data_IF_265659744838
#
_entry.id   IF_265659744838
#
_cell.length_a   1.000
_cell.length_b   1.000
_cell.length_c   1.000
_cell.angle_alpha   90.00
_cell.angle_beta   90.00
_cell.angle_gamma   90.00
#
_symmetry.space_group_name_H-M   'P 1'
#
loop_
_entity.id
_entity.type
_entity.pdbx_description
1 polymer ?
#
# COMPACT_ATOMS: atom_id res chain seq x y z
N UNK A 1 5.13 -23.19 -7.61
CA UNK A 1 6.79 -23.55 -6.91
C UNK A 1 7.11 -22.13 -6.84
N UNK A 2 7.88 -22.40 -5.02
CA UNK A 2 8.14 -20.29 -4.59
C UNK A 2 9.21 -20.97 -5.19
N UNK A 3 10.44 -19.75 -6.14
CA UNK A 3 11.68 -19.51 -6.65
C UNK A 3 12.00 -19.21 -5.77
N UNK A 4 12.67 -20.16 -4.65
CA UNK A 4 13.69 -19.33 -3.88
C UNK A 4 15.14 -19.77 -4.13
N UNK A 5 16.33 -18.59 -4.16
CA UNK A 5 17.12 -18.65 -4.65
C UNK A 5 17.96 -19.51 -3.26
N UNK A 6 18.50 -20.46 -3.13
CA UNK A 6 19.33 -21.37 -2.20
C UNK A 6 20.58 -21.08 -1.87
N UNK A 7 21.20 -20.36 -2.98
CA UNK A 7 22.16 -19.34 -3.02
C UNK A 7 22.32 -18.49 -1.58
N UNK A 8 21.11 -17.44 -1.86
CA UNK A 8 20.67 -16.37 -0.90
C UNK A 8 19.88 -16.84 0.16
N UNK A 9 19.37 -18.04 0.31
CA UNK A 9 18.46 -18.57 1.77
C UNK A 9 19.05 -20.39 2.14
N UNK A 10 20.00 -20.10 3.21
CA UNK A 10 20.44 -21.05 3.54
C UNK A 10 19.01 -22.09 4.20
N UNK A 11 19.59 -23.33 3.85
CA UNK A 11 18.20 -24.76 4.77
C UNK A 11 18.68 -24.28 6.61
N UNK A 12 17.89 -24.31 7.05
CA UNK A 12 17.47 -23.76 8.68
C UNK A 12 16.37 -23.85 9.36
N UNK A 13 16.63 -25.48 10.17
CA UNK A 13 15.38 -25.62 10.82
C UNK A 13 15.05 -24.23 11.82
N UNK A 14 13.57 -23.82 11.77
CA UNK A 14 12.96 -23.06 12.42
C UNK A 14 13.07 -21.61 12.29
N UNK A 15 13.09 -22.01 10.55
CA UNK A 15 13.77 -20.29 9.55
C UNK A 15 12.78 -19.98 8.69
N UNK A 16 12.02 -19.45 8.40
CA UNK A 16 10.81 -19.44 7.27
C UNK A 16 10.86 -17.72 6.64
N UNK A 17 10.54 -17.76 5.09
CA UNK A 17 10.02 -16.71 4.80
C UNK A 17 8.95 -16.40 4.66
N UNK A 18 8.41 -15.50 4.91
CA UNK A 18 7.05 -14.54 5.14
C UNK A 18 6.66 -13.52 4.19
N UNK A 19 4.92 -13.02 4.70
CA UNK A 19 5.05 -11.86 4.06
C UNK A 19 4.72 -11.78 2.63
N UNK A 20 5.25 -10.66 2.84
CA UNK A 20 4.85 -10.03 1.26
C UNK A 20 5.60 -10.17 0.50
N UNK A 21 6.94 -11.39 0.37
CA UNK A 21 7.89 -11.46 -0.75
C UNK A 21 7.32 -12.79 -0.83
N UNK A 22 6.45 -13.62 -0.08
CA UNK A 22 6.03 -15.03 -0.46
C UNK A 22 4.59 -14.85 -1.86
N UNK A 23 3.65 -13.55 -1.24
CA UNK A 23 2.98 -13.47 -1.68
C UNK A 23 3.04 -12.69 -3.36
N UNK A 24 4.09 -12.22 -3.24
CA UNK A 24 4.60 -11.36 -4.50
C UNK A 24 5.15 -12.21 -5.26
N UNK A 25 6.02 -13.09 -5.23
CA UNK A 25 6.63 -15.08 -6.12
C UNK A 25 5.63 -15.80 -6.36
N UNK A 26 4.54 -15.99 -5.93
CA UNK A 26 3.03 -16.01 -5.78
C UNK A 26 2.20 -15.95 -6.89
N UNK A 27 2.46 -14.49 -6.91
CA UNK A 27 1.72 -13.39 -8.04
C UNK A 27 2.74 -13.40 -9.36
N UNK A 28 3.73 -13.79 -9.32
CA UNK A 28 4.91 -14.25 -10.44
C UNK A 28 5.67 -12.39 -10.04
N UNK A 29 5.91 -11.68 -9.32
CA UNK A 29 6.45 -10.87 -9.05
C UNK A 29 8.10 -11.35 -8.07
N UNK A 30 8.98 -10.76 -8.73
CA UNK A 30 10.50 -10.89 -8.22
C UNK A 30 10.43 -9.56 -6.91
N UNK A 31 10.39 -9.92 -5.77
CA UNK A 31 10.63 -9.20 -4.66
C UNK A 31 12.09 -8.40 -4.39
N UNK A 32 12.24 -7.55 -3.84
CA UNK A 32 13.12 -6.83 -3.92
C UNK A 32 13.23 -7.08 -1.93
N UNK A 33 12.45 -7.09 -1.36
CA UNK A 33 12.56 -7.36 0.21
C UNK A 33 12.08 -8.35 0.90
N UNK A 34 12.87 -8.91 1.14
CA UNK A 34 12.45 -10.23 1.57
C UNK A 34 12.07 -10.36 3.27
N UNK A 35 11.24 -11.01 3.61
CA UNK A 35 10.67 -10.90 5.21
C UNK A 35 11.22 -12.60 5.88
N UNK A 36 11.73 -12.34 6.97
CA UNK A 36 12.43 -14.03 7.29
C UNK A 36 11.32 -13.98 9.10
N UNK A 37 10.83 -15.01 9.48
CA UNK A 37 11.01 -15.35 10.76
C UNK A 37 11.64 -16.04 10.86
N UNK A 38 12.64 -16.42 12.31
CA UNK A 38 13.25 -17.31 12.85
C UNK A 38 12.47 -17.40 14.36
N UNK A 39 12.78 -18.96 14.85
CA UNK A 39 12.47 -19.21 16.08
C UNK A 39 13.90 -19.48 16.72
N UNK A 40 14.95 -19.38 16.36
CA UNK A 40 16.26 -19.22 16.99
C UNK A 40 16.87 -17.40 17.10
N UNK A 41 17.78 -17.73 16.78
CA UNK A 41 18.78 -16.36 17.10
C UNK A 41 18.91 -15.50 15.38
N UNK A 42 18.22 -14.18 15.35
CA UNK A 42 17.75 -13.41 13.84
C UNK A 42 19.40 -13.15 13.84
N UNK A 43 20.33 -13.27 14.38
CA UNK A 43 21.33 -12.31 14.32
C UNK A 43 22.15 -13.67 13.81
N UNK A 44 22.04 -14.74 14.13
CA UNK A 44 23.06 -15.65 13.86
C UNK A 44 22.87 -16.15 12.41
N UNK A 45 21.21 -16.48 11.99
CA UNK A 45 20.97 -16.41 10.52
C UNK A 45 21.19 -15.20 9.97
N UNK A 46 21.09 -14.17 10.31
CA UNK A 46 21.39 -12.76 9.53
C UNK A 46 22.85 -12.92 8.94
N UNK A 47 23.69 -13.91 10.00
CA UNK A 47 24.82 -13.65 9.49
C UNK A 47 25.41 -14.86 8.23
N UNK A 48 24.55 -15.55 8.33
CA UNK A 48 24.66 -16.62 7.28
C UNK A 48 24.49 -15.84 6.13
N UNK A 49 23.04 -15.03 6.05
CA UNK A 49 22.86 -14.61 4.28
C UNK A 49 23.60 -13.41 4.43
N UNK A 50 24.18 -12.74 5.42
CA UNK A 50 25.40 -11.51 5.19
C UNK A 50 26.16 -12.27 4.66
N UNK A 51 26.90 -13.12 4.99
CA UNK A 51 28.32 -14.20 4.41
C UNK A 51 28.03 -14.11 2.90
N UNK A 52 26.82 -15.04 2.90
CA UNK A 52 26.24 -15.53 0.95
C UNK A 52 26.19 -14.80 -0.02
N UNK A 53 25.64 -13.88 0.59
CA UNK A 53 25.70 -12.16 -0.06
C UNK A 53 26.27 -11.28 -0.55
N UNK A 54 27.07 -11.52 0.30
CA UNK A 54 28.04 -10.36 0.81
C UNK A 54 27.75 -9.07 1.15
N UNK A 55 26.55 -9.04 2.01
CA UNK A 55 25.84 -8.05 2.34
C UNK A 55 26.49 -7.57 3.59
N UNK A 56 26.02 -6.23 4.24
CA UNK A 56 25.68 -5.50 5.34
C UNK A 56 24.94 -6.03 6.44
N UNK A 57 24.75 -6.15 7.46
CA UNK A 57 24.05 -6.16 8.69
C UNK A 57 24.21 -5.00 9.42
N UNK A 58 22.58 -4.39 9.64
CA UNK A 58 21.83 -3.53 9.99
C UNK A 58 21.44 -3.84 11.13
N UNK A 59 21.47 -3.44 12.67
CA UNK A 59 20.36 -3.41 13.45
C UNK A 59 19.14 -2.05 13.64
N UNK A 60 18.27 -2.48 13.24
CA UNK A 60 16.87 -1.65 13.33
C UNK A 60 15.84 -1.75 14.30
N UNK A 61 15.74 -0.80 15.04
CA UNK A 61 14.37 -1.29 15.96
C UNK A 61 14.61 -0.49 17.27
N UNK A 62 13.68 -1.28 18.31
CA UNK A 62 13.76 -0.76 19.82
C UNK A 62 14.30 -2.15 20.43
N UNK A 63 14.31 -2.33 21.88
CA UNK A 63 14.51 -3.47 22.31
C UNK A 63 13.02 -4.03 22.25
N UNK A 64 13.01 -5.28 22.05
CA UNK A 64 11.98 -6.05 22.07
C UNK A 64 11.13 -5.89 20.86
N UNK A 65 11.74 -5.22 19.66
CA UNK A 65 11.32 -5.41 18.28
C UNK A 65 12.40 -5.15 17.54
N UNK A 66 13.80 -5.59 17.80
CA UNK A 66 14.88 -5.76 16.96
C UNK A 66 14.36 -6.23 15.47
N UNK A 67 14.68 -5.83 14.55
CA UNK A 67 14.88 -6.51 13.45
C UNK A 67 16.17 -6.78 12.76
N UNK A 68 17.03 -7.60 12.52
CA UNK A 68 17.78 -7.42 11.77
C UNK A 68 18.22 -7.60 10.38
N UNK A 69 18.62 -6.44 9.51
CA UNK A 69 18.42 -6.34 8.39
C UNK A 69 20.05 -6.23 7.52
N UNK A 70 19.72 -7.39 6.61
CA UNK A 70 21.20 -7.64 5.87
C UNK A 70 20.42 -6.82 4.35
N UNK A 71 21.65 -5.93 4.06
CA UNK A 71 21.28 -4.94 2.45
C UNK A 71 22.45 -5.25 1.69
N UNK A 72 22.37 -6.54 0.49
CA UNK A 72 23.18 -6.42 -0.21
C UNK A 72 23.10 -6.21 -1.97
N UNK A 73 23.46 -6.01 -2.82
CA UNK A 73 23.82 -5.52 -4.03
C UNK A 73 22.02 -6.06 -4.73
N UNK A 74 22.04 -7.34 -4.67
CA UNK A 74 20.61 -7.18 -5.23
C UNK A 74 18.87 -7.78 -4.56
N UNK A 75 19.68 -7.37 -3.07
CA UNK A 75 18.22 -7.74 -2.18
C UNK A 75 18.51 -7.29 -0.73
N UNK A 76 17.25 -6.89 0.01
CA UNK A 76 17.06 -6.59 1.11
C UNK A 76 16.04 -7.89 1.97
N UNK A 77 17.05 -8.01 3.22
CA UNK A 77 16.50 -9.09 3.44
C UNK A 77 16.53 -8.60 5.30
N UNK A 78 15.09 -8.16 5.79
CA UNK A 78 14.42 -8.45 7.07
C UNK A 78 14.38 -9.83 7.97
N UNK A 79 15.22 -9.88 9.11
CA UNK A 79 14.89 -11.47 10.10
C UNK A 79 14.68 -10.95 11.11
N UNK A 80 13.82 -11.07 11.56
CA UNK A 80 12.62 -10.90 13.11
C UNK A 80 12.61 -12.43 13.32
N UNK A 81 12.65 -12.31 14.92
CA UNK A 81 12.49 -13.53 15.91
C UNK A 81 10.73 -13.28 15.84
N UNK A 82 10.33 -14.54 15.82
CA UNK A 82 9.08 -14.95 15.55
C UNK A 82 8.25 -14.84 16.81
N UNK A 83 7.14 -14.52 17.06
CA UNK A 83 6.69 -14.54 18.04
C UNK A 83 5.99 -15.36 18.83
N UNK A 84 5.77 -15.67 20.21
CA UNK A 84 5.74 -16.73 20.58
C UNK A 84 6.48 -18.55 20.49
N UNK A 85 7.48 -17.88 20.10
CA UNK A 85 8.47 -19.24 19.16
C UNK A 85 7.39 -19.89 17.99
N UNK A 86 6.20 -19.30 17.43
CA UNK A 86 5.31 -20.07 16.99
C UNK A 86 5.10 -19.32 15.83
N UNK A 87 5.62 -19.96 14.07
CA UNK A 87 4.91 -19.45 13.37
C UNK A 87 3.47 -19.28 12.62
N UNK A 88 2.86 -20.49 13.72
CA UNK A 88 1.71 -20.07 13.22
C UNK A 88 0.84 -18.84 13.98
N UNK A 89 1.42 -18.60 15.09
CA UNK A 89 1.32 -17.30 15.88
C UNK A 89 1.40 -15.97 14.80
N UNK A 90 2.74 -15.82 14.57
CA UNK A 90 3.47 -15.12 14.00
C UNK A 90 2.25 -14.48 12.54
N UNK A 91 1.82 -15.99 12.07
CA UNK A 91 1.15 -15.37 10.71
C UNK A 91 -0.42 -14.94 11.40
N UNK A 92 -0.86 -15.17 12.08
CA UNK A 92 -1.80 -14.83 12.57
C UNK A 92 -2.19 -13.31 13.40
N UNK A 93 -0.53 -12.63 13.52
CA UNK A 93 -0.68 -11.33 13.97
C UNK A 93 -0.65 -10.62 12.67
N UNK A 94 -0.39 -10.60 11.38
CA UNK A 94 -0.18 -10.16 10.39
C UNK A 94 -1.78 -9.41 9.81
N UNK A 95 -1.59 -8.55 8.73
CA UNK A 95 -2.89 -7.77 8.43
C UNK A 95 -3.86 -8.46 7.61
N UNK A 96 -2.98 -8.50 6.55
CA UNK A 96 -3.67 -9.40 5.43
C UNK A 96 -3.51 -11.10 5.48
N UNK A 97 -4.69 -11.61 4.96
CA UNK A 97 -4.43 -13.28 4.49
C UNK A 97 -3.59 -13.53 3.39
N UNK A 98 -3.26 -12.98 2.53
CA UNK A 98 -2.24 -12.87 1.41
C UNK A 98 -1.05 -12.71 2.00
N UNK A 99 -1.11 -12.02 3.46
CA UNK A 99 0.75 -12.10 3.44
C UNK A 99 0.70 -12.67 4.94
N UNK A 100 -0.13 -13.85 5.05
CA UNK A 100 -0.21 -14.71 6.53
C UNK A 100 0.40 -16.14 5.62
N UNK A 101 1.26 -16.20 4.89
CA UNK A 101 1.84 -16.95 4.58
C UNK A 101 3.36 -17.06 5.15
N UNK A 102 3.62 -19.19 5.26
CA UNK A 102 5.47 -18.89 5.24
C UNK A 102 6.01 -19.82 4.78
N UNK A 103 7.02 -19.67 3.52
CA UNK A 103 7.58 -20.97 3.53
C UNK A 103 8.86 -21.82 4.57
N UNK A 104 8.65 -22.93 4.89
CA UNK A 104 9.79 -23.24 5.39
C UNK A 104 10.94 -23.52 4.64
N UNK A 105 12.14 -23.18 5.34
CA UNK A 105 13.25 -22.88 4.56
C UNK A 105 13.88 -24.60 4.35
N UNK A 106 13.72 -25.21 5.50
CA UNK A 106 14.11 -26.60 6.00
C UNK A 106 13.60 -27.57 5.42
N UNK A 107 12.17 -27.70 5.72
CA UNK A 107 11.72 -28.77 5.10
C UNK A 107 11.10 -28.88 3.50
N UNK A 108 10.81 -27.11 2.73
CA UNK A 108 10.76 -26.48 1.64
C UNK A 108 9.20 -26.76 0.93
N UNK A 109 8.66 -26.27 2.00
CA UNK A 109 6.93 -26.48 2.03
C UNK A 109 6.59 -25.16 2.33
N UNK A 110 4.97 -24.36 1.54
CA UNK A 110 4.43 -23.63 1.73
C UNK A 110 3.85 -24.08 3.32
N UNK A 111 3.62 -23.10 4.49
CA UNK A 111 2.50 -23.02 5.37
C UNK A 111 1.66 -21.92 5.36
N UNK A 112 0.42 -22.40 5.23
CA UNK A 112 -0.50 -21.41 5.00
C UNK A 112 -1.99 -21.74 5.90
N UNK A 113 -2.00 -21.24 7.13
CA UNK A 113 -3.12 -21.62 8.41
C UNK A 113 -4.16 -21.26 8.04
N UNK A 114 -4.30 -20.78 7.00
CA UNK A 114 -5.53 -19.60 7.22
C UNK A 114 -6.30 -19.47 5.73
N UNK A 115 -5.56 -20.49 4.20
CA UNK A 115 -6.19 -20.31 3.48
C UNK A 115 -5.90 -19.06 2.58
N UNK A 116 -4.76 -18.27 3.06
CA UNK A 116 -4.41 -17.20 2.01
C UNK A 116 -3.96 -17.79 0.78
N UNK A 117 -3.86 -18.62 0.46
CA UNK A 117 -3.80 -19.14 -1.25
C UNK A 117 -5.01 -18.96 -2.04
N UNK A 118 -6.05 -19.35 -1.08
CA UNK A 118 -7.32 -19.38 -1.84
C UNK A 118 -7.99 -18.03 -2.16
N UNK A 119 -7.42 -17.03 -1.06
CA UNK A 119 -7.72 -15.67 -1.02
C UNK A 119 -6.82 -14.86 -2.29
N UNK A 120 -5.49 -15.27 -2.07
CA UNK A 120 -4.78 -14.80 -3.54
C UNK A 120 -5.54 -15.48 -4.99
N UNK A 121 -5.96 -16.57 -5.23
CA UNK A 121 -6.16 -17.09 -6.24
C UNK A 121 -6.99 -16.13 -6.79
N UNK A 122 -8.65 -15.83 -5.74
CA UNK A 122 -9.56 -15.30 -6.19
C UNK A 122 -9.30 -13.74 -5.88
N UNK A 123 -8.33 -13.39 -5.55
CA UNK A 123 -7.70 -11.92 -5.81
C UNK A 123 -8.54 -11.03 -4.89
N UNK A 124 -8.66 -11.19 -3.33
CA UNK A 124 -9.24 -10.88 -2.32
C UNK A 124 -8.39 -10.60 -1.53
N UNK A 125 -8.75 -9.24 -1.09
CA UNK A 125 -8.06 -8.59 0.45
C UNK A 125 -8.86 -8.97 2.03
N UNK A 126 -8.44 -9.52 2.45
CA UNK A 126 -9.22 -10.43 3.50
C UNK A 126 -8.39 -9.91 4.60
N UNK A 127 -8.46 -8.94 6.38
CA UNK A 127 -8.32 -9.24 7.48
C UNK A 127 -7.89 -10.28 7.91
N UNK A 128 -7.16 -10.74 8.55
CA UNK A 128 -6.34 -12.04 9.60
C UNK A 128 -6.94 -12.10 10.29
N UNK A 129 -7.61 -10.63 11.39
CA UNK A 129 -8.45 -10.94 12.65
C UNK A 129 -9.34 -9.29 12.57
N UNK A 130 -10.31 -8.61 13.01
CA UNK A 130 -10.67 -7.16 12.78
C UNK A 130 -9.85 -6.73 14.41
N UNK A 131 -9.01 -7.17 15.07
CA UNK A 131 -7.86 -6.07 15.92
C UNK A 131 -6.79 -5.47 15.65
N UNK A 132 -6.34 -5.99 13.74
CA UNK A 132 -5.56 -5.50 13.35
C UNK A 132 -5.50 -4.06 13.30
N UNK A 133 -6.20 -3.71 13.06
CA UNK A 133 -6.93 -2.07 12.77
C UNK A 133 -6.61 -1.30 13.91
N UNK A 134 -6.71 -1.93 15.12
CA UNK A 134 -6.81 -1.10 16.39
C UNK A 134 -5.28 -1.15 16.80
N UNK A 135 -4.42 -2.49 16.31
CA UNK A 135 -2.96 -2.41 16.99
C UNK A 135 -1.91 -1.46 16.21
N UNK A 136 -2.84 -1.60 15.13
CA UNK A 136 -1.89 -0.66 13.62
C UNK A 136 -2.38 0.09 12.46
N UNK A 137 -3.21 1.39 12.93
CA UNK A 137 -4.04 2.03 11.85
C UNK A 137 -4.30 2.08 10.89
N UNK A 138 -2.53 2.58 10.47
CA UNK A 138 -2.43 2.68 8.90
C UNK A 138 -2.60 1.31 8.28
N UNK A 139 -2.84 0.37 8.68
CA UNK A 139 -3.50 -1.36 7.92
C UNK A 139 -4.12 -0.60 7.02
N UNK A 140 -6.11 0.48 7.42
CA UNK A 140 -7.05 0.71 7.13
C UNK A 140 -6.10 1.10 5.42
N UNK A 141 -5.31 1.92 5.39
CA UNK A 141 -4.87 2.56 4.16
C UNK A 141 -4.22 1.51 3.35
N UNK A 142 -3.48 0.41 3.74
CA UNK A 142 -2.68 -0.39 3.87
C UNK A 142 -3.30 -1.29 2.59
N UNK A 143 -4.68 -1.91 3.33
CA UNK A 143 -5.43 -2.41 2.64
C UNK A 143 -5.93 -2.34 1.30
N UNK A 144 -5.86 -0.62 1.09
CA UNK A 144 -6.48 -0.15 -0.42
C UNK A 144 -5.11 -0.03 -1.33
N UNK A 145 -3.69 0.53 -0.65
CA UNK A 145 -2.60 0.00 -1.17
C UNK A 145 -2.11 -1.24 -1.86
N UNK A 146 -2.91 -2.31 -1.26
CA UNK A 146 -2.31 -3.68 -1.73
C UNK A 146 -3.00 -3.93 -2.22
N UNK A 147 -4.60 -3.33 -2.30
CA UNK A 147 -5.74 -3.57 -3.48
C UNK A 147 -5.11 -3.18 -4.49
N UNK A 148 -4.87 -2.24 -4.46
CA UNK A 148 -4.32 -1.44 -5.91
C UNK A 148 -2.98 -1.64 -6.26
N UNK A 149 -1.81 -1.99 -5.95
CA UNK A 149 -0.59 -2.55 -6.57
C UNK A 149 -0.82 -3.79 -7.08
N UNK A 150 -2.20 -4.98 -6.53
CA UNK A 150 -2.16 -6.17 -7.57
C UNK A 150 -3.55 -6.35 -8.05
N UNK A 151 -4.44 -5.24 -7.86
CA UNK A 151 -5.22 -5.02 -8.45
C UNK A 151 -7.00 -6.51 -8.23
N UNK A 152 -7.06 -5.82 -6.66
CA UNK A 152 -7.69 -6.90 -5.93
C UNK A 152 -8.83 -6.65 -5.23
N UNK A 153 -9.63 -6.94 -5.04
CA UNK A 153 -10.79 -6.37 -4.56
C UNK A 153 -11.21 -7.09 -2.86
N UNK A 154 -11.27 -5.27 -2.14
CA UNK A 154 -11.61 -5.85 -0.02
C UNK A 154 -13.02 -6.82 0.02
N UNK A 155 -12.75 -7.64 0.61
CA UNK A 155 -13.85 -8.36 1.20
C UNK A 155 -14.54 -7.45 1.64
N UNK A 156 -16.11 -7.89 1.90
CA UNK A 156 -16.78 -6.85 2.61
C UNK A 156 -16.91 -6.80 3.60
N UNK A 157 -16.70 -8.03 4.49
CA UNK A 157 -16.41 -7.82 6.17
C UNK A 157 -15.42 -7.21 6.12
N UNK A 158 -14.52 -7.07 5.48
CA UNK A 158 -12.98 -6.80 5.76
C UNK A 158 -13.10 -4.86 5.36
N UNK A 159 -13.82 -4.38 4.14
CA UNK A 159 -14.79 -3.06 4.15
C UNK A 159 -15.30 -2.58 5.26
N UNK A 160 -16.37 -3.27 5.95
CA UNK A 160 -17.12 -3.17 6.76
C UNK A 160 -16.09 -2.15 7.93
N UNK A 161 -15.35 -3.27 8.43
CA UNK A 161 -14.11 -2.95 9.46
C UNK A 161 -13.42 -1.95 8.91
N UNK A 162 -13.14 -1.59 8.21
CA UNK A 162 -12.22 -0.69 7.77
C UNK A 162 -13.00 0.23 7.94
N UNK A 163 -14.27 1.02 7.63
CA UNK A 163 -15.02 2.05 7.61
C UNK A 163 -15.19 2.38 8.89
N UNK A 164 -15.60 1.32 9.91
CA UNK A 164 -16.05 1.82 11.65
C UNK A 164 -14.70 2.04 12.31
N UNK A 165 -13.54 1.76 11.85
CA UNK A 165 -12.22 1.92 11.94
C UNK A 165 -10.77 2.91 11.76
N UNK A 166 -11.68 3.74 10.61
CA UNK A 166 -11.74 4.64 9.69
C UNK A 166 -10.91 6.00 10.72
N UNK A 167 -11.62 6.55 11.78
CA UNK A 167 -11.20 7.60 12.95
C UNK A 167 -9.53 6.94 13.36
N UNK A 168 -9.49 6.12 13.40
CA UNK A 168 -7.92 5.46 14.26
C UNK A 168 -6.72 6.03 13.33
N UNK A 169 -7.64 5.80 12.09
CA UNK A 169 -5.85 6.35 11.37
C UNK A 169 -5.04 7.97 11.94
N UNK A 170 -5.73 8.32 12.63
CA UNK A 170 -5.17 10.30 13.16
C UNK A 170 -4.60 9.47 13.96
N UNK A 171 -4.56 8.31 14.83
CA UNK A 171 -3.49 7.67 16.16
C UNK A 171 -2.09 7.44 15.12
N UNK A 172 -2.13 7.62 13.89
CA UNK A 172 -0.90 7.06 13.45
C UNK A 172 -0.01 8.00 13.01
N UNK A 173 1.40 7.60 12.89
CA UNK A 173 2.69 8.65 12.71
C UNK A 173 1.86 9.28 10.92
N UNK A 174 2.35 10.70 10.99
CA UNK A 174 1.79 11.32 10.06
C UNK A 174 2.53 10.53 8.72
N UNK A 175 4.05 10.54 9.18
CA UNK A 175 4.60 10.03 7.69
C UNK A 175 4.40 8.55 7.45
N UNK A 176 3.93 7.59 8.08
CA UNK A 176 3.77 6.37 7.82
C UNK A 176 2.18 6.48 7.08
N UNK A 177 1.25 7.31 6.96
CA UNK A 177 0.45 7.53 6.71
C UNK A 177 0.59 8.20 5.03
N UNK A 178 1.47 9.10 5.23
CA UNK A 178 1.91 9.53 3.74
C UNK A 178 2.72 8.39 2.90
N UNK A 179 3.10 8.00 3.31
CA UNK A 179 4.17 6.69 2.77
C UNK A 179 3.41 5.65 2.17
N UNK A 180 2.05 5.28 2.88
CA UNK A 180 1.31 4.81 2.28
C UNK A 180 0.05 5.05 1.55
N UNK A 181 -0.51 6.42 1.80
CA UNK A 181 -0.78 6.85 0.78
C UNK A 181 -0.22 7.48 -0.54
N UNK A 182 0.96 7.51 -0.82
CA UNK A 182 2.06 7.97 -2.16
C UNK A 182 2.50 6.58 -2.79
N UNK A 183 2.51 5.49 -1.88
CA UNK A 183 2.35 3.82 -2.21
C UNK A 183 1.01 3.72 -3.08
N UNK A 184 -0.25 3.98 -2.49
CA UNK A 184 -1.56 3.86 -3.43
C UNK A 184 -1.50 4.29 -4.74
N UNK A 185 -0.87 6.00 -4.84
CA UNK A 185 -0.91 6.88 -6.22
C UNK A 185 -0.28 6.25 -6.96
N UNK A 186 1.42 5.88 -6.31
CA UNK A 186 2.38 5.21 -6.95
C UNK A 186 1.30 4.11 -8.42
N UNK A 187 0.30 3.03 -7.76
CA UNK A 187 0.03 2.02 -8.04
C UNK A 187 -0.73 2.27 -9.56
N UNK A 188 -0.68 1.97 -10.54
CA UNK A 188 -1.41 2.38 -11.94
C UNK A 188 -2.77 2.27 -12.41
N UNK A 189 -3.42 1.48 -11.40
CA UNK A 189 -5.14 2.31 -11.17
C UNK A 189 -5.28 2.21 -9.72
N UNK A 190 -5.33 3.50 -9.26
CA UNK A 190 -5.25 3.92 -7.82
C UNK A 190 -7.14 4.56 -7.92
N UNK A 191 -7.62 5.27 -8.86
CA UNK A 191 -8.49 5.43 -8.92
C UNK A 191 -9.59 4.63 -8.28
N UNK A 192 -9.86 3.99 -8.52
CA UNK A 192 -11.60 3.18 -7.81
C UNK A 192 -11.02 2.83 -6.03
N UNK A 193 -9.76 2.32 -6.12
CA UNK A 193 -9.74 2.89 -4.31
C UNK A 193 -9.79 3.93 -3.85
N UNK A 194 -9.52 4.88 -4.21
CA UNK A 194 -9.75 6.19 -3.30
C UNK A 194 -10.83 6.54 -3.42
N UNK A 195 -12.02 6.47 -4.67
CA UNK A 195 -13.34 6.36 -4.40
C UNK A 195 -13.94 5.71 -3.43
N UNK A 196 -13.43 4.17 -3.25
CA UNK A 196 -13.67 3.30 -2.13
C UNK A 196 -13.27 3.72 -0.57
N UNK A 197 -12.08 4.38 -0.47
CA UNK A 197 -11.71 5.47 0.35
C UNK A 197 -12.26 6.75 0.84
N UNK A 198 -12.83 7.45 -0.04
CA UNK A 198 -14.18 8.41 0.33
C UNK A 198 -15.69 7.60 0.90
N UNK A 199 -16.07 6.69 0.18
CA UNK A 199 -17.19 5.70 0.38
C UNK A 199 -17.54 5.43 1.76
N UNK A 200 -16.21 5.50 2.54
CA UNK A 200 -16.17 5.10 3.76
C UNK A 200 -15.60 5.60 4.55
N UNK A 201 -15.32 6.93 4.47
CA UNK A 201 -15.16 8.57 5.07
C UNK A 201 -13.22 7.87 5.51
N UNK A 202 -12.33 7.41 5.20
CA UNK A 202 -11.26 6.92 5.22
C UNK A 202 -9.87 7.84 4.83
N UNK A 203 -10.93 8.60 3.53
CA UNK A 203 -10.12 9.53 2.91
C UNK A 203 -10.27 11.18 3.54
N UNK A 204 -11.37 11.66 3.82
CA UNK A 204 -12.02 12.30 4.32
C UNK A 204 -11.25 12.65 5.93
N UNK A 205 -10.97 11.50 6.58
CA UNK A 205 -10.33 11.49 7.78
C UNK A 205 -9.13 11.78 7.48
N UNK A 206 -8.37 11.15 6.30
CA UNK A 206 -6.75 11.59 6.05
C UNK A 206 -6.78 13.10 5.62
N UNK A 207 -7.48 13.35 4.77
CA UNK A 207 -7.59 14.84 4.43
C UNK A 207 -8.82 15.65 4.67
N UNK A 208 -9.18 16.08 5.96
CA UNK A 208 -10.70 17.05 5.79
C UNK A 208 -10.89 17.79 5.12
N UNK A 209 -9.89 18.47 4.55
CA UNK A 209 -10.18 19.51 3.32
C UNK A 209 -10.77 19.44 2.44
N UNK A 210 -10.64 17.82 2.15
CA UNK A 210 -11.75 17.19 1.00
C UNK A 210 -13.10 17.30 1.05
N UNK A 211 -13.42 17.43 2.55
CA UNK A 211 -14.58 17.05 2.62
C UNK A 211 -15.69 18.33 2.15
N UNK A 212 -14.98 19.61 2.18
CA UNK A 212 -15.83 20.80 1.66
C UNK A 212 -15.84 20.90 0.03
N UNK A 213 -14.93 20.36 -0.71
CA UNK A 213 -15.34 20.18 -2.29
C UNK A 213 -16.88 19.50 -2.35
N UNK A 214 -17.32 18.22 -1.29
CA UNK A 214 -18.58 18.13 -1.52
C UNK A 214 -19.58 18.77 -1.76
N UNK A 215 -19.94 19.66 -1.23
CA UNK A 215 -20.73 20.95 -0.60
C UNK A 215 -20.65 21.94 -1.54
N UNK A 216 -19.05 22.16 -2.58
CA UNK A 216 -19.11 23.33 -3.52
C UNK A 216 -19.42 23.03 -4.82
N UNK A 217 -20.60 23.36 -5.13
CA UNK A 217 -21.11 22.97 -6.08
C UNK A 217 -20.31 24.38 -7.06
N UNK A 218 -19.68 23.46 -8.57
CA UNK A 218 -19.49 24.12 -9.31
C UNK A 218 -20.66 24.84 -10.54
N UNK A 219 -19.88 26.13 -11.04
CA UNK A 219 -21.01 27.00 -11.60
C UNK A 219 -22.18 26.45 -12.57
N UNK A 220 -23.42 27.32 -13.38
CA UNK A 220 -24.54 26.76 -13.85
C UNK A 220 -24.06 25.81 -15.19
N UNK A 221 -22.96 25.75 -15.54
CA UNK A 221 -22.53 24.51 -16.51
C UNK A 221 -21.88 23.28 -16.04
N UNK A 222 -21.90 23.42 -14.58
CA UNK A 222 -21.12 21.46 -14.71
C UNK A 222 -22.54 21.01 -13.71
N UNK A 223 -22.49 19.91 -14.57
CA UNK A 223 -22.95 18.26 -13.74
C UNK A 223 -22.98 18.48 -12.19
N UNK A 224 -21.63 18.40 -11.89
CA UNK A 224 -20.87 17.80 -10.97
C UNK A 224 -20.23 18.65 -10.08
N UNK A 225 -20.32 18.35 -8.45
CA UNK A 225 -19.95 19.29 -7.25
C UNK A 225 -18.30 19.26 -7.66
N UNK A 226 -17.60 20.02 -6.53
CA UNK A 226 -15.93 20.39 -7.17
C UNK A 226 -15.72 18.61 -6.57
N UNK A 227 -15.86 18.14 -5.69
CA UNK A 227 -15.20 16.24 -5.76
C UNK A 227 -15.25 15.61 -6.91
N UNK A 228 -16.94 15.67 -6.96
CA UNK A 228 -17.12 14.43 -8.34
C UNK A 228 -16.44 15.15 -9.67
N UNK A 229 -16.25 16.64 -9.44
CA UNK A 229 -15.00 16.83 -10.79
C UNK A 229 -13.51 16.32 -10.69
N UNK A 230 -13.48 16.76 -9.09
CA UNK A 230 -11.71 15.92 -8.81
C UNK A 230 -11.83 14.03 -9.08
N UNK A 231 -12.56 13.32 -8.40
CA UNK A 231 -12.36 12.27 -9.27
C UNK A 231 -12.14 12.02 -10.63
N UNK A 232 -13.95 12.46 -11.25
CA UNK A 232 -13.50 12.83 -13.06
C UNK A 232 -11.49 13.19 -13.69
N UNK A 233 -11.08 14.42 -12.96
CA UNK A 233 -10.27 14.59 -13.83
C UNK A 233 -9.14 13.86 -13.01
N UNK A 234 -8.64 13.43 -12.00
CA UNK A 234 -8.15 11.79 -11.39
C UNK A 234 -8.19 10.86 -12.54
N UNK A 235 -9.35 10.30 -12.86
CA UNK A 235 -9.83 9.08 -13.43
C UNK A 235 -8.74 9.44 -14.75
N UNK A 236 -9.30 10.37 -15.87
CA UNK A 236 -8.54 10.77 -16.67
C UNK A 236 -7.29 11.13 -16.36
N UNK A 237 -6.77 11.67 -15.72
CA UNK A 237 -4.81 11.91 -15.22
C UNK A 237 -4.39 10.10 -15.96
N UNK A 238 -4.97 9.35 -14.77
CA UNK A 238 -4.49 8.00 -14.67
C UNK A 238 -4.59 7.46 -15.98
N UNK A 239 -5.73 7.42 -16.93
CA UNK A 239 -6.16 6.92 -18.08
C UNK A 239 -4.44 7.65 -18.90
N UNK A 240 -4.08 8.72 -19.14
CA UNK A 240 -2.98 9.62 -19.62
C UNK A 240 -1.92 8.98 -19.22
N UNK A 241 -1.69 8.56 -18.28
CA UNK A 241 0.26 8.27 -17.82
C UNK A 241 -0.39 6.73 -18.24
N UNK A 242 -1.64 5.86 -18.10
CA UNK A 242 -1.19 4.55 -17.98
C UNK A 242 -0.98 4.39 -20.06
N UNK A 243 -1.64 5.44 -20.60
CA UNK A 243 -1.56 5.16 -22.31
C UNK A 243 -0.05 5.77 -22.65
N UNK A 244 0.66 6.39 -22.07
CA UNK A 244 1.81 7.14 -22.08
C UNK A 244 2.32 7.34 -23.74
N UNK A 245 1.59 7.67 -24.40
CA UNK A 245 1.44 7.61 -26.06
C UNK A 245 0.17 8.71 -26.45
N UNK A 246 -0.76 9.14 -25.72
CA UNK A 246 -1.58 10.76 -25.99
C UNK A 246 -0.68 11.82 -25.44
N UNK A 247 0.41 12.08 -25.01
CA UNK A 247 1.42 13.27 -24.92
C UNK A 247 2.05 13.34 -26.35
N UNK A 248 2.05 12.26 -27.22
CA UNK A 248 2.85 12.28 -28.36
C UNK A 248 2.83 13.31 -29.51
N UNK A 249 1.46 14.33 -29.40
CA UNK A 249 1.53 15.33 -30.67
C UNK A 249 1.20 16.52 -29.70
N UNK A 250 1.85 17.49 -30.79
CA UNK A 250 2.18 18.97 -30.66
C UNK A 250 2.70 19.28 -29.49
N UNK A 251 2.57 20.30 -29.08
CA UNK A 251 3.46 20.76 -27.57
C UNK A 251 3.57 19.53 -26.48
N UNK A 252 2.77 18.84 -26.29
CA UNK A 252 3.10 17.43 -25.57
C UNK A 252 4.17 16.43 -25.34
N UNK A 253 4.60 16.61 -27.08
CA UNK A 253 5.70 15.30 -27.19
C UNK A 253 6.89 15.52 -26.88
N UNK A 254 6.96 17.42 -26.55
CA UNK A 254 8.49 17.42 -25.57
C UNK A 254 7.92 16.96 -23.96
N UNK A 255 6.70 16.72 -23.70
CA UNK A 255 7.07 16.63 -22.31
C UNK A 255 6.60 15.17 -22.12
N UNK A 256 6.22 14.18 -23.57
CA UNK A 256 5.61 12.77 -23.43
C UNK A 256 7.25 11.93 -23.40
N UNK A 257 8.66 12.79 -23.44
CA UNK A 257 9.87 12.04 -22.92
C UNK A 257 10.34 12.82 -21.37
N UNK A 258 9.49 13.10 -20.62
CA UNK A 258 9.65 14.22 -19.64
C UNK A 258 9.20 13.79 -18.16
N UNK A 259 8.27 13.35 -17.48
CA UNK A 259 7.51 13.03 -16.93
C UNK A 259 8.54 10.86 -16.77
N UNK A 260 9.07 11.08 -15.85
CA UNK A 260 9.44 9.91 -15.04
C UNK A 260 8.22 8.94 -14.20
N UNK A 261 8.07 7.32 -14.01
CA UNK A 261 6.98 7.19 -13.44
C UNK A 261 7.14 7.41 -12.03
N UNK A 262 8.54 7.45 -11.44
CA UNK A 262 8.73 8.14 -9.93
C UNK A 262 7.89 9.30 -9.10
N UNK A 263 7.17 10.18 -10.53
CA UNK A 263 6.51 11.15 -10.58
C UNK A 263 5.03 11.37 -10.07
N UNK A 264 5.04 9.89 -10.72
CA UNK A 264 2.99 9.85 -10.96
C UNK A 264 2.58 9.91 -9.30
N UNK A 265 2.96 9.77 -8.38
CA UNK A 265 2.50 9.98 -7.38
C UNK A 265 2.44 10.93 -6.95
N UNK A 266 3.12 11.81 -7.01
CA UNK A 266 2.91 13.64 -6.91
C UNK A 266 1.85 13.97 -7.57
N UNK A 267 2.07 13.44 -9.04
CA UNK A 267 1.14 14.41 -10.37
C UNK A 267 -0.51 13.95 -9.88
N UNK A 268 -0.63 12.81 -9.51
CA UNK A 268 -1.41 12.18 -8.69
C UNK A 268 -2.51 13.11 -7.65
N UNK A 269 -1.69 13.22 -6.42
CA UNK A 269 -1.47 14.21 -5.74
C UNK A 269 -2.09 15.31 -5.67
N UNK A 270 -1.41 16.02 -7.04
CA UNK A 270 -1.90 17.35 -7.47
C UNK A 270 -2.96 17.37 -7.73
N UNK A 271 -3.45 16.62 -8.63
CA UNK A 271 -4.47 16.15 -9.07
C UNK A 271 -5.87 16.15 -8.08
N UNK A 272 -5.71 14.92 -7.21
CA UNK A 272 -6.31 15.04 -6.03
C UNK A 272 -6.92 16.46 -5.49
N UNK A 273 -5.91 17.14 -5.08
CA UNK A 273 -5.94 18.56 -4.33
C UNK A 273 -5.78 20.00 -5.64
N UNK A 274 -6.16 19.72 -6.68
CA UNK A 274 -5.62 20.60 -7.54
C UNK A 274 -6.97 21.93 -7.26
N UNK A 275 -7.86 21.32 -7.08
CA UNK A 275 -8.80 22.75 -6.23
C UNK A 275 -9.67 22.65 -5.05
N UNK A 276 -8.80 22.46 -4.31
CA UNK A 276 -8.87 22.70 -2.93
C UNK A 276 -9.17 23.79 -2.23
N UNK A 277 -8.82 24.86 -3.23
CA UNK A 277 -8.61 26.21 -2.43
C UNK A 277 -10.37 26.78 -3.28
N UNK A 278 -11.19 25.82 -4.04
CA UNK A 278 -12.34 26.14 -4.38
C UNK A 278 -13.06 26.74 -3.28
N UNK A 279 -13.49 25.96 -2.08
CA UNK A 279 -14.52 25.93 -1.43
C UNK A 279 -14.64 27.53 -0.11
N UNK A 280 -13.34 27.81 -0.35
CA UNK A 280 -12.59 28.89 0.85
C UNK A 280 -13.18 30.16 0.01
N UNK A 281 -12.67 30.24 -1.48
CA UNK A 281 -13.27 31.32 -2.32
C UNK A 281 -14.58 31.50 -2.76
N UNK A 282 -15.36 30.67 -2.68
CA UNK A 282 -16.75 30.98 -3.31
C UNK A 282 -17.48 31.85 -2.92
N UNK A 283 -17.87 32.51 -3.89
CA UNK A 283 -18.52 33.95 -3.62
C UNK A 283 -19.55 33.97 -4.39
N UNK A 284 -21.33 34.48 -3.92
CA UNK A 284 -22.09 34.00 -5.23
C UNK A 284 -21.79 36.20 -5.66
N UNK A 285 -22.13 36.67 -6.69
CA UNK A 285 -22.40 37.69 -7.30
C UNK A 285 -24.28 38.19 -6.90
N UNK A 286 -24.57 39.13 -7.41
CA UNK A 286 -25.96 40.15 -7.04
C UNK A 286 -27.30 38.97 -8.30
N UNK A 287 -26.35 38.74 -8.85
CA UNK A 287 -27.18 37.08 -10.05
C UNK A 287 -27.14 35.97 -9.43
N UNK A 288 -27.28 35.69 -8.26
CA UNK A 288 -26.98 34.04 -8.01
C UNK A 288 -25.91 33.32 -8.75
N UNK A 289 -25.24 33.88 -9.47
CA UNK A 289 -23.93 33.41 -10.37
C UNK A 289 -22.56 32.96 -9.13
N UNK A 290 -22.00 32.00 -9.03
CA UNK A 290 -21.12 31.53 -8.20
C UNK A 290 -19.49 31.94 -9.15
N UNK A 291 -18.56 32.45 -8.42
CA UNK A 291 -17.22 32.72 -8.63
C UNK A 291 -16.29 32.02 -7.58
N UNK A 292 -15.03 32.05 -8.12
CA UNK A 292 -14.30 31.44 -7.08
C UNK A 292 -13.11 32.22 -7.03
N UNK A 293 -13.19 33.45 -7.05
CA UNK A 293 -11.87 34.59 -6.65
C UNK A 293 -11.36 34.59 -5.70
N UNK A 294 -9.84 34.26 -5.73
CA UNK A 294 -9.32 34.32 -4.34
C UNK A 294 -7.57 34.87 -4.85
#
# INVERSE_FOLDING_TARGET
>A
MIPIDPKMFPKADGAFLVGGSIRDMLCGRSPLDYDVAVLGDPLEFARQIATRTKGRLVEIGKPGQMIIRVVSETAIVDIVQAKDASIQKDLMARDFTINAMAYDLSAGQLVDPIGAQHDLNNRIIRMVSEDIFKRDPVRLLRAYRIAAQFAFEIESKTKAAIAENAPLIRQSASERVRDELFKLLQSAGSHPYLCQMADNDLLFTIMPELVDLKHCRQNQHHQFNAWEHTLLAFYHLEKLLKSRTEFATGAGAQLAGGIAEAQFPLLKFSMLIHDIGKPSTQKADRNGTLHFYG
#
